data_IF_223529607716
#
_entry.id   IF_223529607716
#
_cell.length_a   1.000
_cell.length_b   1.000
_cell.length_c   1.000
_cell.angle_alpha   90.00
_cell.angle_beta   90.00
_cell.angle_gamma   90.00
#
_symmetry.space_group_name_H-M   'P 1'
#
loop_
_entity.id
_entity.type
_entity.pdbx_description
1 polymer ?
#
# COMPACT_ATOMS: atom_id res chain seq x y z
N UNK A 1 6.81 22.47 -13.23
CA UNK A 1 6.01 21.64 -14.55
C UNK A 1 4.88 22.38 -15.32
N UNK A 2 4.94 22.77 -16.89
CA UNK A 2 3.66 23.44 -17.17
C UNK A 2 2.61 22.76 -17.69
N UNK A 3 2.55 21.16 -17.97
CA UNK A 3 1.23 20.71 -18.27
C UNK A 3 0.41 21.04 -17.94
N UNK A 4 -0.81 21.05 -18.31
CA UNK A 4 -2.13 20.71 -17.88
C UNK A 4 -2.92 19.26 -18.11
N UNK A 5 -2.53 18.01 -18.37
CA UNK A 5 -2.54 16.90 -18.40
C UNK A 5 -1.83 16.26 -17.10
N UNK A 6 -3.25 15.32 -16.55
CA UNK A 6 -2.10 14.75 -15.55
C UNK A 6 -0.94 13.44 -15.75
N UNK A 7 -1.55 13.09 -16.67
CA UNK A 7 -0.09 12.22 -17.61
C UNK A 7 1.03 12.69 -18.07
N UNK A 8 0.91 13.76 -18.20
CA UNK A 8 2.46 14.66 -18.87
C UNK A 8 2.94 15.05 -17.28
N UNK A 9 2.05 15.53 -16.73
CA UNK A 9 2.27 15.81 -14.99
C UNK A 9 3.55 14.64 -14.68
N UNK A 10 2.50 13.21 -14.64
CA UNK A 10 3.09 11.93 -14.32
C UNK A 10 4.32 11.78 -14.80
N UNK A 11 4.55 11.56 -16.25
CA UNK A 11 5.78 11.64 -16.56
C UNK A 11 6.79 12.52 -16.20
N UNK A 12 6.31 13.25 -16.32
CA UNK A 12 7.96 14.69 -15.79
C UNK A 12 8.06 14.13 -14.43
N UNK A 13 7.56 14.20 -13.72
CA UNK A 13 7.67 13.65 -12.05
C UNK A 13 8.41 12.15 -12.39
N UNK A 14 8.38 11.91 -13.18
CA UNK A 14 9.10 10.26 -12.96
C UNK A 14 10.40 10.20 -14.00
N UNK A 15 10.93 11.79 -14.57
CA UNK A 15 12.07 12.08 -15.16
C UNK A 15 13.33 11.80 -14.22
N UNK A 16 13.16 12.50 -12.96
CA UNK A 16 14.35 12.64 -12.24
C UNK A 16 14.06 11.32 -10.99
N UNK A 17 15.03 10.42 -11.62
CA UNK A 17 14.89 9.13 -10.75
C UNK A 17 15.89 9.16 -9.72
N UNK A 18 15.63 8.55 -8.53
CA UNK A 18 16.28 8.38 -7.51
C UNK A 18 17.45 7.25 -7.66
N UNK A 19 18.52 6.91 -7.67
CA UNK A 19 19.24 5.82 -7.78
C UNK A 19 20.01 5.64 -6.87
N UNK A 20 20.73 4.47 -6.25
CA UNK A 20 21.55 3.88 -5.52
C UNK A 20 21.39 4.12 -4.24
N UNK A 21 23.00 4.66 -3.83
CA UNK A 21 22.92 4.88 -1.81
C UNK A 21 22.21 6.30 -1.41
N UNK A 22 21.30 7.15 -2.79
CA UNK A 22 20.15 8.07 -2.69
C UNK A 22 19.31 7.60 -2.04
N UNK A 23 18.54 6.69 -2.34
CA UNK A 23 17.47 6.13 -2.23
C UNK A 23 17.26 5.65 -0.78
N UNK A 24 18.09 5.33 -0.18
CA UNK A 24 17.71 5.39 1.56
C UNK A 24 17.40 6.80 2.27
N UNK A 25 18.55 7.03 2.10
CA UNK A 25 18.58 8.75 2.51
C UNK A 25 17.05 9.62 2.45
N UNK A 26 16.42 9.25 1.28
CA UNK A 26 15.47 10.23 0.72
C UNK A 26 13.59 9.26 1.91
N UNK A 27 13.87 7.89 1.64
CA UNK A 27 12.82 7.11 2.76
C UNK A 27 13.32 7.65 3.46
N UNK A 28 14.42 7.35 4.43
CA UNK A 28 14.24 7.89 5.98
C UNK A 28 13.99 9.22 6.27
N UNK A 29 14.24 10.30 5.34
CA UNK A 29 13.27 11.42 5.33
C UNK A 29 11.87 11.43 5.41
N UNK A 30 11.04 10.79 4.29
CA UNK A 30 10.06 10.17 4.21
C UNK A 30 9.08 9.69 5.35
N UNK A 31 9.96 8.81 5.97
CA UNK A 31 9.46 8.19 7.11
C UNK A 31 9.28 9.02 8.08
N UNK A 32 10.33 9.80 8.52
CA UNK A 32 10.20 11.03 9.53
C UNK A 32 9.12 12.16 9.63
N UNK A 33 9.02 12.32 8.37
CA UNK A 33 7.54 13.54 7.65
C UNK A 33 6.54 13.48 8.09
N UNK A 34 6.46 11.33 7.70
CA UNK A 34 4.85 11.26 7.59
C UNK A 34 4.79 10.58 9.43
N UNK A 35 5.59 10.15 10.09
CA UNK A 35 5.39 9.85 11.48
C UNK A 35 4.91 10.77 12.28
N UNK A 36 5.72 12.09 12.18
CA UNK A 36 5.20 13.45 12.28
C UNK A 36 3.71 13.77 12.14
N UNK A 37 3.20 13.41 10.87
CA UNK A 37 1.53 13.97 10.27
C UNK A 37 1.16 13.28 10.86
N UNK A 38 1.35 11.65 11.35
CA UNK A 38 0.16 10.81 11.95
C UNK A 38 0.32 11.27 12.97
N UNK A 39 1.23 11.48 13.52
CA UNK A 39 0.54 11.93 15.42
C UNK A 39 0.27 13.09 15.07
N UNK A 40 0.50 14.16 14.57
CA UNK A 40 -0.35 15.66 14.49
C UNK A 40 -1.39 15.53 14.39
N UNK A 41 -1.98 14.64 13.66
CA UNK A 41 -2.99 14.34 12.84
C UNK A 41 -4.00 13.37 13.67
N UNK A 42 -3.44 12.52 14.69
CA UNK A 42 -4.03 12.12 15.11
C UNK A 42 -4.46 10.34 14.61
N UNK A 43 -3.89 10.20 13.52
CA UNK A 43 -4.55 8.75 12.46
C UNK A 43 -4.30 8.00 13.14
N UNK A 44 -3.13 7.49 13.49
CA UNK A 44 -3.21 5.91 14.83
C UNK A 44 -2.45 5.98 15.37
N UNK A 45 -2.53 5.18 16.57
CA UNK A 45 -0.68 5.33 17.36
C UNK A 45 -0.01 4.14 16.75
N UNK A 46 0.53 5.31 17.03
CA UNK A 46 2.77 4.96 16.59
C UNK A 46 3.28 3.85 17.74
N UNK A 47 4.06 3.02 17.04
CA UNK A 47 4.91 2.55 17.84
C UNK A 47 5.85 3.03 18.29
N UNK A 48 6.40 2.94 19.83
CA UNK A 48 7.52 3.65 20.21
C UNK A 48 8.54 3.21 19.85
N UNK A 49 9.15 2.53 18.75
CA UNK A 49 10.06 2.06 18.19
C UNK A 49 10.21 2.58 16.44
N UNK A 50 11.54 2.97 16.44
CA UNK A 50 12.28 3.40 15.28
C UNK A 50 11.28 2.28 14.22
N UNK A 51 10.48 2.34 13.06
CA UNK A 51 10.78 1.30 11.60
C UNK A 51 12.02 1.35 11.30
N UNK A 52 12.35 -0.40 10.52
CA UNK A 52 13.58 -0.96 9.82
C UNK A 52 13.08 -0.67 8.68
N UNK A 53 14.43 -0.46 7.68
CA UNK A 53 14.21 -0.17 6.65
C UNK A 53 15.63 -0.26 5.90
N UNK A 54 15.89 -0.69 4.72
CA UNK A 54 16.99 -0.82 4.27
C UNK A 54 17.15 -1.28 2.58
N UNK A 55 18.19 -1.26 1.94
CA UNK A 55 18.73 -1.21 0.76
C UNK A 55 18.44 -3.14 0.69
N UNK A 56 17.46 -3.39 -0.52
CA UNK A 56 17.63 -4.66 -1.03
C UNK A 56 19.48 -4.80 -1.45
N UNK A 57 19.85 -6.45 -1.26
CA UNK A 57 20.76 -6.84 -2.18
C UNK A 57 20.43 -6.65 -3.30
N UNK A 58 21.55 -7.15 -4.71
CA UNK A 58 21.75 -7.07 -5.95
C UNK A 58 20.68 -8.57 -6.30
N UNK A 59 20.66 -9.46 -5.50
CA UNK A 59 19.68 -10.63 -5.50
C UNK A 59 18.44 -10.74 -5.46
N UNK A 60 18.14 -9.99 -4.28
CA UNK A 60 16.68 -9.29 -3.87
C UNK A 60 16.37 -7.99 -4.75
N UNK A 61 16.86 -7.71 -5.61
CA UNK A 61 16.20 -6.17 -6.13
C UNK A 61 15.96 -7.29 -7.60
N UNK A 62 16.80 -7.99 -8.27
CA UNK A 62 16.41 -8.88 -9.11
C UNK A 62 15.11 -9.74 -8.89
N UNK A 63 14.73 -10.46 -7.96
CA UNK A 63 13.87 -11.13 -7.45
C UNK A 63 12.38 -10.43 -7.42
N UNK A 64 12.33 -9.19 -6.69
CA UNK A 64 11.14 -8.28 -6.35
C UNK A 64 11.63 -6.84 -6.82
N UNK A 65 11.41 -6.56 -8.06
CA UNK A 65 12.33 -5.08 -8.66
C UNK A 65 11.01 -3.75 -7.88
N UNK A 66 10.11 -4.17 -7.21
CA UNK A 66 9.67 -3.05 -6.38
C UNK A 66 9.83 -3.00 -5.15
N UNK A 67 9.32 -1.76 -3.86
CA UNK A 67 9.93 -1.88 -2.77
C UNK A 67 8.24 -2.69 -2.39
N UNK A 68 9.32 -3.48 -1.05
CA UNK A 68 8.12 -4.11 -0.54
C UNK A 68 8.69 -4.49 1.30
N UNK A 69 7.60 -4.49 2.09
CA UNK A 69 7.55 -4.92 3.31
C UNK A 69 8.09 -6.21 3.53
N UNK A 70 8.67 -6.76 4.24
CA UNK A 70 8.85 -8.09 4.75
C UNK A 70 8.80 -8.27 5.93
N UNK A 71 7.79 -9.20 6.31
CA UNK A 71 6.47 -9.21 7.42
C UNK A 71 7.86 -10.10 8.14
N UNK A 72 7.87 -9.88 9.57
CA UNK A 72 7.95 -10.60 10.77
C UNK A 72 7.56 -12.04 10.46
N UNK A 73 8.74 -12.72 11.32
CA UNK A 73 7.92 -14.00 11.35
C UNK A 73 7.15 -13.91 12.34
N UNK A 74 5.96 -14.64 12.71
CA UNK A 74 4.74 -14.27 13.66
C UNK A 74 5.00 -15.83 14.66
N UNK A 75 5.99 -16.76 14.07
CA UNK A 75 5.42 -18.50 15.18
C UNK A 75 7.27 -18.31 15.45
N UNK A 76 7.63 -18.10 16.88
CA UNK A 76 8.60 -18.24 17.41
C UNK A 76 9.55 -17.07 17.37
N UNK A 77 8.82 -16.12 17.14
CA UNK A 77 9.88 -14.76 17.04
C UNK A 77 10.42 -14.50 18.38
N UNK A 78 11.75 -14.20 18.16
CA UNK A 78 12.76 -13.91 19.55
C UNK A 78 13.12 -12.75 18.98
N UNK A 79 12.42 -11.14 18.59
CA UNK A 79 12.57 -10.18 18.42
C UNK A 79 12.54 -9.85 16.93
N UNK A 80 12.26 -10.38 15.85
CA UNK A 80 12.49 -9.90 14.50
C UNK A 80 11.31 -8.94 13.88
N UNK A 81 11.50 -8.55 13.83
CA UNK A 81 10.94 -6.95 13.30
C UNK A 81 10.82 -6.94 11.43
N UNK A 82 9.59 -6.68 10.85
CA UNK A 82 9.47 -6.20 9.50
C UNK A 82 10.60 -4.94 9.40
N UNK A 83 10.47 -5.19 7.72
CA UNK A 83 11.78 -4.49 7.19
C UNK A 83 10.87 -4.36 5.45
N UNK A 84 10.70 -2.85 5.66
CA UNK A 84 10.28 -1.72 4.58
C UNK A 84 12.23 -2.43 3.44
N UNK A 85 11.77 -2.84 2.42
CA UNK A 85 12.90 -3.13 1.54
C UNK A 85 13.15 -2.76 0.46
N UNK A 86 14.07 -1.48 0.14
CA UNK A 86 14.36 -0.90 -1.07
C UNK A 86 15.01 -1.28 -2.27
N UNK A 87 14.78 -1.35 -3.33
CA UNK A 87 15.60 -2.37 -4.24
C UNK A 87 16.78 -1.34 -5.04
N UNK A 88 17.98 -1.68 -4.92
CA UNK A 88 19.14 -0.51 -5.51
C UNK A 88 19.02 -0.45 -6.51
N UNK A 89 18.30 -0.89 -7.59
CA UNK A 89 18.31 -0.87 -9.16
C UNK A 89 16.97 -1.11 -9.51
N UNK A 90 16.28 -0.37 -10.40
CA UNK A 90 15.28 -0.95 -11.17
C UNK A 90 16.03 -0.65 -12.84
N UNK A 91 16.72 -1.77 -12.89
CA UNK A 91 18.01 -1.48 -13.97
C UNK A 91 16.70 -1.83 -15.49
N UNK A 92 16.55 -0.74 -16.41
CA UNK A 92 16.59 -0.72 -17.79
C UNK A 92 18.10 -0.28 -18.13
N UNK A 93 19.52 -0.98 -18.26
CA UNK A 93 20.43 -0.59 -19.16
C UNK A 93 19.24 0.55 -20.16
N UNK A 94 20.52 1.73 -20.25
CA UNK A 94 19.80 2.82 -21.14
C UNK A 94 20.19 1.84 -22.38
N UNK A 95 18.88 1.93 -22.95
CA UNK A 95 18.63 1.02 -24.47
C UNK A 95 17.69 0.10 -24.47
N UNK A 96 17.63 -0.63 -22.74
CA UNK A 96 16.66 -1.93 -22.69
C UNK A 96 15.55 -1.40 -22.89
N UNK A 97 14.28 -2.01 -23.76
CA UNK A 97 13.25 -1.94 -24.24
C UNK A 97 12.28 -1.71 -22.64
N UNK A 98 12.47 -2.60 -21.80
CA UNK A 98 12.06 -2.86 -20.50
C UNK A 98 13.01 -2.33 -19.15
N UNK A 99 12.42 -1.42 -18.85
CA UNK A 99 13.33 -0.25 -17.88
C UNK A 99 11.76 -0.21 -16.91
N UNK A 100 11.95 0.06 -15.28
CA UNK A 100 11.09 0.53 -14.83
C UNK A 100 11.48 1.78 -14.29
N UNK A 101 10.46 2.81 -14.28
CA UNK A 101 10.65 4.19 -13.74
C UNK A 101 9.97 4.17 -12.83
N UNK A 102 8.85 3.48 -12.07
CA UNK A 102 7.29 3.41 -11.44
C UNK A 102 7.42 3.76 -9.79
N UNK A 103 9.03 3.82 -9.45
CA UNK A 103 9.19 3.58 -7.80
C UNK A 103 9.87 4.27 -7.17
N UNK A 104 11.10 4.59 -8.47
CA UNK A 104 12.50 5.33 -7.90
C UNK A 104 12.19 6.80 -8.23
N UNK A 105 11.62 7.66 -7.78
CA UNK A 105 11.38 9.16 -7.96
C UNK A 105 10.59 9.69 -6.65
N UNK A 106 11.19 11.05 -6.41
CA UNK A 106 10.58 11.63 -5.15
C UNK A 106 9.25 11.77 -4.68
N UNK A 107 8.18 12.19 -5.84
CA UNK A 107 6.82 11.83 -5.42
C UNK A 107 6.72 10.68 -5.12
N UNK A 108 6.86 9.26 -5.74
CA UNK A 108 6.37 7.85 -5.86
C UNK A 108 6.83 7.25 -3.91
N UNK A 109 7.75 8.31 -3.51
CA UNK A 109 8.45 7.85 -1.78
C UNK A 109 7.00 8.33 -1.07
N UNK A 110 6.97 9.29 -1.14
CA UNK A 110 5.64 9.58 -0.08
C UNK A 110 5.21 8.77 -0.04
N UNK A 111 3.87 7.91 -1.13
CA UNK A 111 2.62 6.78 -0.88
C UNK A 111 3.47 5.44 -0.81
N UNK A 112 4.61 4.98 -1.22
CA UNK A 112 5.25 4.22 -1.34
C UNK A 112 5.78 3.74 0.44
N UNK A 113 6.46 4.96 1.04
CA UNK A 113 6.32 4.85 2.49
C UNK A 113 5.34 4.82 3.14
N UNK A 114 3.91 5.31 3.08
CA UNK A 114 2.26 5.51 3.62
C UNK A 114 2.37 3.75 3.10
N UNK A 115 2.49 2.91 1.91
CA UNK A 115 1.86 1.72 1.64
C UNK A 115 2.71 0.48 2.39
N UNK A 116 3.66 0.46 2.61
CA UNK A 116 4.55 -0.53 2.93
C UNK A 116 5.53 0.04 4.21
N UNK A 117 5.26 1.34 4.74
CA UNK A 117 5.92 1.54 5.95
C UNK A 117 4.78 1.86 6.87
N UNK A 118 4.57 3.31 7.49
CA UNK A 118 3.55 3.72 8.44
C UNK A 118 2.52 4.75 7.64
N UNK A 119 1.39 4.63 8.12
CA UNK A 119 0.76 3.87 8.76
C UNK A 119 0.24 2.48 8.25
N UNK A 120 1.05 1.94 6.47
CA UNK A 120 0.29 0.70 5.99
C UNK A 120 0.87 -0.36 6.73
N UNK A 121 1.58 -1.34 5.78
CA UNK A 121 2.25 -3.15 6.00
C UNK A 121 2.51 -2.69 7.26
N UNK A 122 3.88 -2.17 7.47
CA UNK A 122 5.07 -2.26 9.05
C UNK A 122 3.71 -2.71 9.56
N UNK A 123 3.06 -0.82 10.00
CA UNK A 123 2.35 -1.03 11.24
C UNK A 123 1.29 -2.14 11.55
N UNK A 124 0.88 -2.43 10.16
CA UNK A 124 -0.14 -3.70 10.71
C UNK A 124 0.71 -4.82 11.39
N UNK A 125 1.81 -5.28 10.22
CA UNK A 125 2.24 -6.42 10.92
C UNK A 125 3.10 -6.46 12.12
N UNK A 126 3.19 -5.11 12.87
CA UNK A 126 3.85 -4.76 13.68
C UNK A 126 2.94 -4.86 15.00
N UNK A 127 1.75 -4.34 14.75
CA UNK A 127 0.89 -4.72 15.62
C UNK A 127 0.43 -6.42 15.79
N UNK A 128 0.60 -7.01 14.95
CA UNK A 128 0.26 -8.30 15.21
C UNK A 128 1.30 -9.18 15.62
N UNK A 129 2.81 -8.66 15.50
CA UNK A 129 3.70 -9.36 16.93
C UNK A 129 3.70 -8.55 17.99
N UNK A 130 3.46 -7.49 18.01
CA UNK A 130 3.73 -6.81 19.36
C UNK A 130 2.02 -7.17 20.87
N UNK A 131 0.91 -7.42 19.70
CA UNK A 131 -0.37 -7.81 20.46
C UNK A 131 -0.22 -9.49 20.76
N UNK A 132 0.22 -9.85 20.12
CA UNK A 132 0.40 -11.77 19.96
C UNK A 132 -1.10 -12.00 18.94
N UNK A 133 -0.72 -13.01 18.58
CA UNK A 133 -1.90 -13.75 17.61
C UNK A 133 -1.90 -15.16 17.85
N UNK A 134 -3.23 -15.61 17.71
CA UNK A 134 -3.35 -16.85 18.19
C UNK A 134 -2.40 -17.82 16.97
N UNK A 135 -2.44 -19.19 17.34
CA UNK A 135 -1.13 -19.96 16.07
C UNK A 135 -2.31 -20.38 14.84
N UNK A 136 -3.40 -20.21 14.98
CA UNK A 136 -4.54 -20.57 13.68
C UNK A 136 -4.72 -19.31 13.31
N UNK A 137 -4.71 -18.11 13.49
CA UNK A 137 -4.16 -16.96 13.03
C UNK A 137 -3.13 -16.92 12.44
N UNK A 138 -2.23 -16.99 12.80
CA UNK A 138 -0.52 -17.29 12.14
C UNK A 138 -0.36 -17.62 11.05
N UNK A 139 -1.49 -19.02 11.09
CA UNK A 139 -0.81 -20.09 9.89
C UNK A 139 -1.74 -19.66 9.09
N UNK A 140 -3.14 -19.69 8.63
CA UNK A 140 -4.27 -19.71 8.20
C UNK A 140 -5.15 -18.32 8.09
N UNK A 141 -4.88 -17.01 8.91
CA UNK A 141 -5.23 -16.16 8.76
C UNK A 141 -5.16 -15.01 7.65
N UNK A 142 -3.78 -15.45 7.01
CA UNK A 142 -3.40 -14.08 5.64
C UNK A 142 -4.65 -14.22 4.66
N UNK A 143 -4.93 -12.96 4.70
CA UNK A 143 -5.66 -12.36 3.86
C UNK A 143 -5.38 -10.98 3.15
N UNK A 144 -4.83 -11.57 1.57
CA UNK A 144 -4.50 -10.33 1.02
C UNK A 144 -5.57 -9.23 0.56
N UNK A 145 -7.08 -9.35 0.77
CA UNK A 145 -7.96 -8.35 0.82
C UNK A 145 -7.85 -7.62 2.20
N UNK A 146 -7.94 -8.07 3.35
CA UNK A 146 -7.43 -7.10 4.86
C UNK A 146 -5.75 -6.56 4.53
N UNK A 147 -4.88 -7.04 4.12
CA UNK A 147 -3.70 -6.50 4.32
C UNK A 147 -3.72 -5.53 2.94
N UNK A 148 -3.83 -5.61 1.50
CA UNK A 148 -3.69 -4.62 0.67
C UNK A 148 -4.57 -3.88 0.85
N UNK A 149 -5.93 -4.45 1.05
CA UNK A 149 -7.18 -3.31 1.29
C UNK A 149 -6.34 -2.27 2.39
N UNK A 150 -5.85 -2.86 3.71
CA UNK A 150 -5.57 -1.46 4.51
C UNK A 150 -4.14 -0.67 4.27
N UNK A 151 -3.30 -0.92 3.68
CA UNK A 151 -2.27 -0.63 2.71
C UNK A 151 -2.86 0.66 1.82
N UNK A 152 -3.85 0.74 1.17
CA UNK A 152 -4.22 1.85 0.19
C UNK A 152 -5.16 2.57 0.39
N UNK A 153 -6.06 1.73 1.77
CA UNK A 153 -6.44 2.68 3.11
C UNK A 153 -5.70 3.84 3.56
N UNK A 154 -4.67 3.14 3.90
CA UNK A 154 -3.87 4.12 4.61
C UNK A 154 -3.33 4.90 3.38
N UNK A 155 -2.86 4.92 2.17
CA UNK A 155 -2.49 5.95 1.40
C UNK A 155 -3.79 7.09 1.29
N UNK A 156 -4.66 5.98 1.36
CA UNK A 156 -5.67 7.44 1.22
C UNK A 156 -6.24 8.39 2.33
N UNK A 157 -6.24 7.81 3.32
CA UNK A 157 -5.38 8.49 4.72
C UNK A 157 -4.79 9.93 4.84
N UNK A 158 -3.96 8.85 4.11
CA UNK A 158 -2.54 10.13 4.36
C UNK A 158 -2.34 11.43 3.67
N UNK A 159 -2.98 10.77 2.01
CA UNK A 159 -2.88 11.65 1.00
C UNK A 159 -3.44 13.26 1.21
N UNK A 160 -4.39 13.62 2.03
CA UNK A 160 -4.57 14.95 2.19
C UNK A 160 -3.57 16.22 2.46
N UNK A 161 -2.65 15.47 3.34
CA UNK A 161 -1.11 15.47 4.04
C UNK A 161 -0.17 15.57 3.24
N UNK A 162 0.18 14.80 2.37
CA UNK A 162 1.35 15.05 1.37
C UNK A 162 1.21 16.33 0.49
N UNK A 163 2.88 16.77 -0.16
CA UNK A 163 2.40 17.57 -0.91
C UNK A 163 1.80 17.58 -2.55
N UNK A 164 1.84 18.27 -2.96
CA UNK A 164 1.02 18.43 -4.02
C UNK A 164 1.46 17.24 -5.32
N UNK A 165 2.08 17.38 -5.57
CA UNK A 165 3.11 15.94 -6.17
C UNK A 165 2.94 14.36 -5.74
N UNK A 166 3.47 14.46 -4.11
CA UNK A 166 2.77 13.30 -3.54
C UNK A 166 1.32 12.89 -3.62
N UNK A 167 0.47 13.70 -3.54
CA UNK A 167 -0.93 13.56 -3.72
C UNK A 167 -1.32 13.02 -4.74
N UNK A 168 -0.60 13.57 -5.77
CA UNK A 168 -0.87 13.03 -7.55
C UNK A 168 -0.71 11.87 -7.76
N UNK A 169 0.98 11.24 -7.14
CA UNK A 169 1.19 10.00 -7.62
C UNK A 169 0.73 8.99 -6.25
N UNK A 170 -0.14 9.71 -4.73
CA UNK A 170 -0.73 8.91 -4.57
C UNK A 170 -2.43 8.35 -5.42
N UNK A 171 -2.93 9.82 -6.11
CA UNK A 171 -3.62 9.21 -6.61
C UNK A 171 -4.10 8.02 -7.93
N UNK A 172 -2.64 8.19 -8.61
CA UNK A 172 -1.71 7.25 -9.28
C UNK A 172 -1.72 5.91 -9.44
N UNK A 173 -1.64 5.56 -7.95
CA UNK A 173 -1.33 4.29 -7.46
C UNK A 173 -2.71 4.01 -6.90
N UNK A 174 -3.92 4.45 -6.78
CA UNK A 174 -5.18 4.17 -6.62
C UNK A 174 -5.42 3.80 -7.61
N UNK A 175 -5.47 4.72 -8.52
CA UNK A 175 -5.74 4.21 -10.13
C UNK A 175 -5.33 3.19 -10.54
N UNK A 176 -4.02 2.99 -10.33
CA UNK A 176 -3.56 1.61 -10.70
C UNK A 176 -4.23 0.69 -9.86
N UNK A 177 -4.64 0.32 -8.46
CA UNK A 177 -5.73 -0.43 -7.71
C UNK A 177 -6.90 -0.86 -8.54
N UNK A 178 -7.35 0.31 -8.97
CA UNK A 178 -8.38 0.70 -9.60
C UNK A 178 -8.67 -0.14 -10.60
N UNK A 179 -7.80 0.05 -11.79
CA UNK A 179 -8.17 -0.34 -12.87
C UNK A 179 -7.74 -2.40 -12.96
N UNK A 180 -6.41 -2.74 -12.01
CA UNK A 180 -6.26 -3.98 -11.12
C UNK A 180 -7.92 -4.58 -11.29
N UNK A 181 -8.75 -4.12 -10.50
CA UNK A 181 -10.01 -4.54 -10.05
C UNK A 181 -11.46 -4.56 -11.38
N UNK A 182 -10.68 -3.77 -12.20
CA UNK A 182 -11.48 -4.19 -13.85
C UNK A 182 -10.98 -4.99 -15.24
N UNK A 183 -9.32 -4.42 -14.93
CA UNK A 183 -8.69 -5.59 -15.52
C UNK A 183 -8.36 -7.26 -15.64
N UNK A 184 -7.89 -7.34 -14.64
CA UNK A 184 -7.76 -8.32 -13.82
C UNK A 184 -9.12 -9.43 -14.30
N UNK A 185 -10.55 -8.74 -13.54
CA UNK A 185 -11.60 -9.94 -14.34
C UNK A 185 -12.23 -9.97 -15.82
N UNK A 186 -11.58 -9.11 -16.10
CA UNK A 186 -12.04 -8.66 -17.61
C UNK A 186 -11.36 -9.26 -18.44
N UNK A 187 -10.07 -9.54 -18.02
CA UNK A 187 -8.68 -10.78 -18.77
C UNK A 187 -9.49 -11.68 -18.73
N UNK A 188 -9.78 -12.83 -17.62
CA UNK A 188 -10.37 -13.87 -17.03
C UNK A 188 -11.62 -14.11 -17.95
N UNK A 189 -12.18 -13.45 -17.84
CA UNK A 189 -13.66 -13.29 -18.36
C UNK A 189 -13.61 -13.40 -20.01
N UNK A 190 -12.52 -13.33 -20.56
CA UNK A 190 -12.47 -12.67 -22.10
C UNK A 190 -12.96 -11.50 -22.98
N UNK A 191 -13.30 -10.73 -21.79
CA UNK A 191 -14.40 -9.22 -21.90
C UNK A 191 -12.84 -8.40 -22.34
N UNK A 192 -11.89 -8.42 -22.11
CA UNK A 192 -10.98 -7.47 -22.52
C UNK A 192 -9.81 -8.18 -22.79
N UNK A 193 -9.11 -8.28 -23.66
CA UNK A 193 -7.58 -8.43 -24.40
C UNK A 193 -6.10 -7.70 -23.70
N UNK A 194 -5.41 -8.47 -23.93
CA UNK A 194 -4.18 -8.19 -23.62
C UNK A 194 -3.48 -6.89 -23.60
N UNK A 195 -3.64 -6.52 -25.21
CA UNK A 195 -3.58 -5.35 -25.41
C UNK A 195 -4.54 -4.38 -25.23
N UNK A 196 -5.32 -4.33 -24.86
CA UNK A 196 -6.36 -3.42 -24.46
C UNK A 196 -6.38 -3.22 -22.62
N UNK A 197 -5.32 -4.24 -22.05
CA UNK A 197 -5.15 -4.20 -20.86
C UNK A 197 -4.08 -3.13 -21.07
N UNK A 198 -3.05 -4.08 -21.51
CA UNK A 198 -1.40 -2.67 -21.86
C UNK A 198 -2.06 -1.63 -21.95
N UNK A 199 -2.91 -1.07 -23.02
CA UNK A 199 -3.08 -0.10 -23.65
C UNK A 199 -3.76 1.22 -22.39
N UNK A 200 -4.25 0.34 -21.56
CA UNK A 200 -5.08 0.95 -19.78
C UNK A 200 -3.39 1.55 -19.20
N UNK A 201 -2.92 0.77 -18.81
CA UNK A 201 -1.90 0.36 -17.77
C UNK A 201 -0.86 1.57 -18.03
N UNK A 202 -0.29 1.77 -19.85
CA UNK A 202 0.45 2.55 -20.09
C UNK A 202 -0.26 3.76 -20.27
N UNK A 203 -1.21 4.08 -20.90
CA UNK A 203 -1.99 5.36 -21.02
C UNK A 203 -2.43 5.75 -20.22
N UNK A 204 -3.41 5.22 -19.62
CA UNK A 204 -4.29 6.46 -18.65
C UNK A 204 -3.55 5.94 -16.71
N UNK A 205 -3.03 4.90 -16.67
CA UNK A 205 -2.12 4.88 -15.65
C UNK A 205 -0.72 5.41 -15.23
N UNK A 206 -0.33 5.53 -16.73
CA UNK A 206 0.89 6.22 -17.01
C UNK A 206 2.09 5.04 -16.47
N UNK A 207 2.37 3.45 -16.44
CA UNK A 207 3.13 3.06 -15.90
C UNK A 207 4.44 2.47 -16.94
N UNK A 208 5.65 2.02 -16.33
CA UNK A 208 6.47 1.95 -17.82
C UNK A 208 6.28 0.65 -18.20
N UNK A 209 6.81 0.56 -19.66
CA UNK A 209 6.30 -0.56 -20.50
C UNK A 209 6.88 -2.07 -19.79
N UNK A 210 7.24 -1.99 -18.94
CA UNK A 210 8.17 -3.55 -18.13
C UNK A 210 7.16 -3.53 -16.79
N UNK A 211 6.28 -2.91 -16.13
CA UNK A 211 5.43 -3.03 -15.69
C UNK A 211 3.96 -3.23 -16.37
N UNK A 212 4.19 -2.61 -17.09
CA UNK A 212 3.23 -2.60 -17.96
C UNK A 212 2.78 -4.52 -18.19
N UNK A 213 4.13 -4.77 -18.50
CA UNK A 213 4.24 -6.26 -18.85
C UNK A 213 3.99 -7.58 -17.96
N UNK A 214 4.69 -7.13 -17.11
CA UNK A 214 4.46 -7.46 -15.32
C UNK A 214 3.09 -7.59 -14.92
N UNK A 215 2.49 -6.79 -14.97
CA UNK A 215 0.90 -7.23 -14.47
C UNK A 215 -0.11 -7.08 -15.20
N UNK A 216 0.24 -7.37 -16.89
CA UNK A 216 -0.64 -7.86 -17.94
C UNK A 216 -0.36 -10.10 -17.51
N UNK A 217 0.56 -10.08 -17.40
CA UNK A 217 1.12 -11.36 -17.63
C UNK A 217 0.93 -11.77 -15.88
N UNK A 218 0.86 -11.19 -14.56
CA UNK A 218 0.43 -11.36 -12.81
C UNK A 218 -0.85 -11.79 -13.31
N UNK A 219 -1.96 -10.66 -13.67
CA UNK A 219 -3.57 -11.16 -13.80
C UNK A 219 -3.67 -12.02 -14.84
N UNK A 220 -2.71 -12.62 -16.18
CA UNK A 220 -3.38 -13.93 -16.55
C UNK A 220 -2.96 -15.23 -16.04
N UNK A 221 -2.00 -14.97 -15.59
CA UNK A 221 -1.43 -16.18 -15.24
C UNK A 221 -0.56 -16.52 -14.46
N UNK A 222 0.03 -15.54 -13.34
CA UNK A 222 0.74 -15.63 -12.35
C UNK A 222 0.13 -16.10 -11.22
N UNK A 223 -1.04 -14.95 -11.45
CA UNK A 223 -1.94 -14.64 -10.00
C UNK A 223 -3.09 -14.26 -10.48
N UNK A 224 -3.90 -14.74 -11.56
CA UNK A 224 -5.39 -14.55 -11.56
C UNK A 224 -6.45 -13.94 -9.67
N UNK A 225 -6.97 -13.22 -10.54
CA UNK A 225 -7.71 -12.58 -9.36
C UNK A 225 -7.15 -11.86 -7.91
N UNK A 226 -5.71 -12.18 -8.15
CA UNK A 226 -5.38 -11.29 -6.42
C UNK A 226 -5.22 -10.03 -6.63
N UNK A 227 -5.01 -9.38 -7.83
CA UNK A 227 -4.93 -7.85 -8.09
C UNK A 227 -6.27 -6.94 -7.77
N UNK A 228 -7.49 -7.81 -7.72
CA UNK A 228 -8.65 -6.97 -7.18
C UNK A 228 -8.47 -7.09 -5.72
N UNK A 229 -8.10 -7.27 -4.79
CA UNK A 229 -8.09 -7.70 -3.49
C UNK A 229 -7.81 -6.53 -2.82
N UNK A 230 -7.00 -5.83 -3.62
CA UNK A 230 -6.36 -3.78 -3.12
C UNK A 230 -7.15 -3.45 -3.46
N UNK A 231 -8.48 -3.03 -4.61
CA UNK A 231 -9.40 -2.34 -4.44
C UNK A 231 -10.90 -2.77 -3.61
N UNK A 232 -10.99 -4.31 -3.53
CA UNK A 232 -12.02 -4.69 -3.30
C UNK A 232 -11.82 -4.32 -1.57
N UNK A 233 -10.35 -4.45 -0.56
CA UNK A 233 -10.23 -4.28 0.67
C UNK A 233 -10.23 -2.77 0.61
N UNK A 234 -9.60 -1.97 0.14
CA UNK A 234 -10.11 -0.41 0.40
C UNK A 234 -11.50 0.12 0.50
N UNK A 235 -12.30 -0.26 -0.36
CA UNK A 235 -13.40 0.12 -0.73
C UNK A 235 -14.26 -0.76 0.28
N UNK A 236 -13.82 -1.71 0.57
CA UNK A 236 -14.73 -2.43 1.83
C UNK A 236 -14.31 -1.28 3.49
N UNK A 237 -13.31 -1.09 3.40
CA UNK A 237 -12.80 -0.25 4.71
C UNK A 237 -13.31 0.98 4.47
N UNK A 238 -13.23 1.54 2.98
CA UNK A 238 -14.04 3.18 3.20
C UNK A 238 -15.48 2.61 3.54
N UNK A 239 -15.84 1.61 3.27
CA UNK A 239 -17.59 1.40 3.87
C UNK A 239 -17.78 1.50 5.09
N UNK A 240 -16.96 0.43 5.63
CA UNK A 240 -16.92 0.70 7.15
C UNK A 240 -16.76 1.61 7.91
N UNK A 241 -15.92 2.47 7.52
CA UNK A 241 -15.30 3.51 8.27
C UNK A 241 -16.72 4.72 7.87
N UNK A 242 -17.28 4.97 6.68
CA UNK A 242 -18.64 5.72 6.73
C UNK A 242 -19.63 5.17 7.79
N UNK A 243 -19.87 3.81 7.44
CA UNK A 243 -20.93 3.27 8.31
C UNK A 243 -20.64 3.63 9.81
N UNK A 244 -19.45 3.43 10.45
CA UNK A 244 -19.09 3.92 11.58
C UNK A 244 -18.89 5.80 12.26
N UNK A 245 -18.74 6.16 10.99
CA UNK A 245 -18.68 7.61 11.19
C UNK A 245 -20.20 7.91 11.40
N UNK A 246 -21.13 7.28 10.96
CA UNK A 246 -22.73 7.81 10.73
C UNK A 246 -23.24 7.54 12.06
N UNK A 247 -23.11 6.05 12.72
CA UNK A 247 -23.56 5.28 13.36
C UNK A 247 -22.89 6.25 14.94
N UNK A 248 -21.33 6.78 15.16
CA UNK A 248 -20.80 7.43 15.92
C UNK A 248 -21.21 8.87 16.00
N UNK A 249 -21.34 9.05 14.78
CA UNK A 249 -21.63 11.05 14.75
C UNK A 249 -20.61 11.57 15.80
N UNK A 250 -20.98 12.52 16.70
CA UNK A 250 -19.58 13.11 17.07
C UNK A 250 -18.60 12.47 18.19
N UNK A 251 -19.14 11.10 18.51
CA UNK A 251 -18.89 9.93 19.43
C UNK A 251 -17.37 9.16 18.85
N UNK A 252 -17.38 9.63 17.29
CA UNK A 252 -16.09 9.27 16.43
C UNK A 252 -15.09 9.35 16.78
N UNK A 253 -14.12 8.39 16.92
CA UNK A 253 -12.42 8.87 17.16
C UNK A 253 -11.56 8.02 16.11
N UNK A 254 -11.10 8.67 15.47
CA UNK A 254 -10.20 8.53 14.32
C UNK A 254 -9.34 7.23 14.37
N UNK A 255 -8.55 7.86 15.26
CA UNK A 255 -7.36 7.29 15.95
C UNK A 255 -8.15 5.82 16.39
N UNK A 256 -8.38 5.72 17.42
CA UNK A 256 -9.59 4.38 18.34
C UNK A 256 -10.09 3.69 17.36
N UNK A 257 -10.73 4.12 15.81
CA UNK A 257 -11.27 3.40 14.96
C UNK A 257 -10.31 2.52 14.14
N UNK A 258 -8.65 3.10 13.83
CA UNK A 258 -7.79 2.77 13.54
C UNK A 258 -6.99 1.49 14.14
N UNK A 259 -6.80 1.98 15.50
CA UNK A 259 -6.42 1.37 16.58
C UNK A 259 -6.55 -0.29 16.48
N UNK A 260 -8.48 -0.25 16.68
CA UNK A 260 -9.25 -1.25 16.56
C UNK A 260 -9.20 -2.32 15.30
N UNK A 261 -9.03 -1.76 13.94
CA UNK A 261 -9.27 -2.60 12.93
C UNK A 261 -7.34 -3.39 13.17
N UNK A 262 -6.59 -2.56 13.36
CA UNK A 262 -4.91 -3.48 13.11
C UNK A 262 -5.47 -3.98 14.61
N UNK A 263 -6.13 -3.87 15.56
CA UNK A 263 -5.88 -5.07 16.92
C UNK A 263 -6.46 -6.16 16.45
N UNK A 264 -7.64 -6.34 15.16
CA UNK A 264 -8.08 -7.33 15.05
C UNK A 264 -7.50 -8.23 13.92
N UNK A 265 -6.27 -8.20 13.83
CA UNK A 265 -5.50 -8.57 12.52
C UNK A 265 -6.00 -8.62 11.37
N UNK A 266 -5.50 -9.56 10.72
CA UNK A 266 -6.21 -9.52 9.35
C UNK A 266 -8.01 -10.67 8.73
N UNK A 267 -8.63 -10.09 9.77
CA UNK A 267 -10.13 -10.58 9.60
C UNK A 267 -10.30 -10.55 8.21
N UNK A 268 -11.26 -10.99 7.27
CA UNK A 268 -12.03 -11.12 6.07
C UNK A 268 -12.54 -10.01 6.45
N UNK A 269 -12.94 -8.94 5.78
CA UNK A 269 -14.11 -7.61 5.65
C UNK A 269 -15.33 -8.03 6.11
N UNK A 270 -15.77 -9.07 6.13
CA UNK A 270 -17.03 -9.12 6.61
C UNK A 270 -16.98 -9.40 8.35
N UNK A 271 -16.11 -10.01 8.72
CA UNK A 271 -15.17 -10.20 10.12
C UNK A 271 -15.00 -9.39 10.83
N UNK A 272 -14.23 -8.68 9.87
CA UNK A 272 -13.96 -6.74 10.58
C UNK A 272 -15.10 -5.99 10.98
N UNK A 273 -15.85 -5.75 10.01
CA UNK A 273 -17.13 -5.32 9.92
C UNK A 273 -17.95 -5.59 11.04
N UNK A 274 -17.98 -7.14 11.37
CA UNK A 274 -18.64 -7.88 12.51
C UNK A 274 -18.30 -6.95 13.91
N UNK A 275 -16.54 -7.13 14.19
CA UNK A 275 -16.00 -6.84 15.06
C UNK A 275 -16.05 -5.17 15.32
N UNK A 276 -16.71 -4.55 14.33
CA UNK A 276 -16.34 -2.92 14.88
C UNK A 276 -17.88 -2.70 14.82
N UNK A 277 -18.99 -3.28 14.27
CA UNK A 277 -20.26 -3.16 14.65
C UNK A 277 -20.59 -3.56 15.89
N UNK A 278 -20.16 -4.77 16.73
CA UNK A 278 -20.29 -5.80 17.71
C UNK A 278 -20.00 -4.56 19.23
N UNK A 279 -18.57 -5.06 19.01
CA UNK A 279 -17.55 -4.20 19.94
C UNK A 279 -17.14 -2.79 19.73
N UNK A 280 -16.51 -2.62 18.75
CA UNK A 280 -15.92 -1.12 18.89
C UNK A 280 -17.26 -0.38 19.13
N UNK A 281 -18.35 -0.20 18.40
CA UNK A 281 -19.44 0.96 18.78
C UNK A 281 -20.24 0.92 19.54
N UNK A 282 -20.68 -0.38 20.12
CA UNK A 282 -21.04 -0.36 21.64
C UNK A 282 -19.93 0.41 22.75
N UNK A 283 -18.58 -0.12 22.66
CA UNK A 283 -17.85 0.30 24.06
C UNK A 283 -17.64 2.04 23.53
N UNK A 284 -17.87 2.58 22.17
CA UNK A 284 -17.34 4.26 21.81
C UNK A 284 -18.48 4.70 22.31
N UNK A 285 -20.44 4.47 22.20
CA UNK A 285 -21.22 4.99 22.77
C UNK A 285 -21.44 4.94 24.43
N UNK A 286 -21.06 4.08 25.11
CA UNK A 286 -20.57 3.91 26.74
C UNK A 286 -19.91 4.98 27.40
N UNK A 287 -18.93 5.02 26.61
CA UNK A 287 -18.14 6.22 26.79
C UNK A 287 -18.30 7.90 26.17
#
# INVERSE_FOLDING_TARGET
ISATDYRDVIRALKKEQVEGNAILPLYEKRIADLERLIAAKEVITLPARKMRIRLATEAESAASPAPNMRPPRLIGNTGEQGEFVLPLKIAGKAGATLAYDDFTFDAAAWTLTVHEGRPGHELQFSALVERGVSLARAIYAFNSVNVEGWALYAEAEMKPYLPLDGQLISLQHRLLRAARALLDPGLQLGRITREEASRVLREDVVLSDAMVLQEVERYTFRAPGQATAYFCGYTRLMELRAETERILGPRFNRRAFHDFVLAQGLLPPALLRKAVLEELIPKRKAA
#
